data_IF_827218338044
#
_entry.id   IF_827218338044
#
_cell.length_a   1.000
_cell.length_b   1.000
_cell.length_c   1.000
_cell.angle_alpha   90.00
_cell.angle_beta   90.00
_cell.angle_gamma   90.00
#
_symmetry.space_group_name_H-M   'P 1'
#
loop_
_entity.id
_entity.type
_entity.pdbx_description
1 polymer ?
#
# COMPACT_ATOMS: atom_id res chain seq x y z
N UNK A 1 12.70 -10.61 -64.91
CA UNK A 1 12.86 -8.33 -64.75
C UNK A 1 14.00 -8.24 -64.23
N UNK A 2 14.33 -7.44 -65.02
CA UNK A 2 15.59 -6.21 -64.52
C UNK A 2 15.42 -5.80 -63.03
N UNK A 3 16.52 -5.20 -62.18
CA UNK A 3 16.35 -4.57 -61.08
C UNK A 3 15.69 -3.49 -61.01
N UNK A 4 16.05 -2.82 -62.04
CA UNK A 4 15.40 -0.94 -62.37
C UNK A 4 14.39 -1.55 -62.72
N UNK A 5 13.50 -2.21 -63.42
CA UNK A 5 12.38 -2.48 -63.72
C UNK A 5 11.08 -2.59 -62.38
N UNK A 6 11.89 -3.41 -61.90
CA UNK A 6 11.40 -3.50 -60.46
C UNK A 6 11.29 -2.34 -59.31
N UNK A 7 12.13 -1.80 -59.34
CA UNK A 7 12.40 -0.29 -58.53
C UNK A 7 11.38 0.41 -59.03
N UNK A 8 11.36 0.87 -60.29
CA UNK A 8 10.66 1.59 -61.14
C UNK A 8 8.83 1.45 -60.90
N UNK A 9 8.14 0.16 -60.79
CA UNK A 9 7.47 -0.93 -60.57
C UNK A 9 6.70 -0.52 -58.87
N UNK A 10 7.76 -0.80 -57.84
CA UNK A 10 7.39 -0.25 -56.59
C UNK A 10 7.27 1.36 -56.40
N UNK A 11 7.93 2.02 -57.35
CA UNK A 11 7.17 3.45 -56.86
C UNK A 11 6.07 3.95 -57.56
N UNK A 12 5.72 3.38 -58.04
CA UNK A 12 4.20 3.55 -58.71
C UNK A 12 2.94 3.91 -57.87
N UNK A 13 2.55 5.32 -57.84
CA UNK A 13 1.65 5.61 -56.77
C UNK A 13 0.85 4.32 -56.16
N UNK A 14 -0.18 3.75 -57.33
CA UNK A 14 -1.13 2.61 -57.04
C UNK A 14 -0.33 1.53 -56.64
N UNK A 15 0.89 0.98 -57.00
CA UNK A 15 1.44 0.16 -56.22
C UNK A 15 2.17 0.29 -54.42
N UNK A 16 2.33 1.85 -54.36
CA UNK A 16 2.57 2.29 -53.21
C UNK A 16 1.49 1.97 -52.43
N UNK A 17 0.03 2.69 -52.84
CA UNK A 17 -1.08 2.79 -51.92
C UNK A 17 -1.51 0.86 -51.54
N UNK A 18 -1.31 0.29 -52.65
CA UNK A 18 -2.27 -1.41 -52.42
C UNK A 18 -0.98 -1.62 -51.45
N UNK A 19 0.52 -1.46 -51.62
CA UNK A 19 1.30 -2.04 -50.58
C UNK A 19 1.04 -1.51 -49.08
N UNK A 20 1.00 -0.29 -48.82
CA UNK A 20 0.79 0.48 -47.82
C UNK A 20 -0.68 0.02 -47.21
N UNK A 21 -1.61 -0.40 -48.10
CA UNK A 21 -2.80 -1.13 -47.84
C UNK A 21 -2.99 -2.02 -47.00
N UNK A 22 -2.05 -3.31 -48.11
CA UNK A 22 -1.47 -4.72 -47.47
C UNK A 22 -1.07 -4.40 -45.99
N UNK A 23 0.11 -3.55 -45.84
CA UNK A 23 1.06 -3.77 -44.67
C UNK A 23 -0.05 -2.72 -43.81
N UNK A 24 -0.88 -1.99 -43.69
CA UNK A 24 -1.43 -1.27 -42.80
C UNK A 24 -2.71 -2.64 -42.46
N UNK A 25 -3.37 -2.99 -42.90
CA UNK A 25 -4.09 -4.44 -42.71
C UNK A 25 -3.24 -5.58 -41.95
N UNK A 26 -2.13 -6.07 -42.51
CA UNK A 26 -1.13 -6.72 -41.56
C UNK A 26 -0.99 -6.46 -40.20
N UNK A 27 -0.35 -5.16 -39.94
CA UNK A 27 0.10 -4.16 -38.88
C UNK A 27 -1.29 -4.10 -38.03
N UNK A 28 -2.54 -4.05 -38.76
CA UNK A 28 -3.93 -3.53 -37.35
C UNK A 28 -4.25 -5.06 -37.06
N UNK A 29 -4.12 -6.69 -38.06
CA UNK A 29 -4.13 -7.61 -37.47
C UNK A 29 -3.20 -7.99 -36.27
N UNK A 30 -2.32 -7.73 -36.63
CA UNK A 30 -1.10 -8.14 -36.00
C UNK A 30 -1.20 -7.32 -34.43
N UNK A 31 -1.73 -6.45 -34.74
CA UNK A 31 -1.94 -5.60 -33.42
C UNK A 31 -3.39 -5.68 -32.28
N UNK A 32 -4.34 -6.58 -32.98
CA UNK A 32 -5.20 -6.66 -32.88
C UNK A 32 -5.11 -7.94 -32.20
N UNK A 33 -5.59 -7.70 -30.80
CA UNK A 33 -5.55 -9.14 -29.35
C UNK A 33 -6.82 -9.17 -28.47
N UNK A 34 -7.51 -10.19 -28.39
CA UNK A 34 -8.14 -10.69 -27.56
C UNK A 34 -7.69 -10.30 -25.85
N UNK A 35 -8.78 -9.60 -25.21
CA UNK A 35 -8.06 -9.42 -23.72
C UNK A 35 -9.10 -9.67 -23.04
N UNK A 36 -8.77 -10.58 -22.23
CA UNK A 36 -9.66 -11.14 -21.01
C UNK A 36 -9.80 -10.30 -19.67
N UNK A 37 -10.85 -9.23 -19.42
CA UNK A 37 -11.43 -8.50 -18.93
C UNK A 37 -12.19 -8.97 -17.78
N UNK A 38 -11.59 -9.26 -16.46
CA UNK A 38 -11.89 -9.27 -15.24
C UNK A 38 -12.40 -8.31 -14.80
N UNK A 39 -14.21 -8.55 -15.22
CA UNK A 39 -15.60 -7.86 -14.43
C UNK A 39 -15.23 -8.28 -12.88
N UNK A 40 -15.63 -7.39 -11.92
CA UNK A 40 -16.16 -7.68 -10.49
C UNK A 40 -17.09 -8.80 -10.61
N UNK A 41 -17.25 -9.48 -9.61
CA UNK A 41 -18.31 -10.37 -9.35
C UNK A 41 -19.65 -9.65 -9.54
N UNK A 42 -20.68 -10.36 -10.16
CA UNK A 42 -21.75 -10.03 -10.44
C UNK A 42 -22.88 -10.42 -8.97
N UNK A 43 -22.43 -11.33 -8.14
CA UNK A 43 -22.75 -11.51 -7.24
C UNK A 43 -21.84 -11.96 -5.89
N UNK A 44 -21.97 -11.66 -4.79
CA UNK A 44 -21.11 -11.90 -3.27
C UNK A 44 -20.86 -13.34 -3.78
N UNK A 45 -19.21 -13.49 -3.44
CA UNK A 45 -19.02 -15.12 -3.58
C UNK A 45 -19.20 -15.98 -4.91
N UNK A 46 -19.57 -15.33 -5.97
CA UNK A 46 -19.61 -16.08 -7.03
C UNK A 46 -18.44 -15.63 -7.95
N UNK A 47 -17.80 -16.61 -8.48
CA UNK A 47 -16.55 -16.68 -9.81
C UNK A 47 -16.69 -15.07 -9.88
N UNK A 48 -15.60 -14.48 -10.47
CA UNK A 48 -15.38 -13.57 -11.35
C UNK A 48 -15.97 -13.15 -12.98
N UNK A 49 -16.40 -12.53 -13.55
CA UNK A 49 -17.21 -12.49 -14.89
C UNK A 49 -16.12 -11.96 -15.53
N UNK A 50 -15.75 -13.08 -16.55
CA UNK A 50 -14.25 -12.81 -17.65
C UNK A 50 -15.32 -12.49 -18.75
N UNK A 51 -14.87 -10.85 -19.24
CA UNK A 51 -15.69 -10.62 -20.44
C UNK A 51 -14.35 -10.56 -21.53
N UNK A 52 -14.27 -11.35 -22.62
CA UNK A 52 -13.59 -11.44 -23.84
C UNK A 52 -13.94 -10.38 -24.65
N UNK A 53 -12.38 -9.43 -24.66
CA UNK A 53 -13.05 -8.30 -26.01
C UNK A 53 -12.14 -8.13 -26.96
N UNK A 54 -12.22 -8.19 -27.97
CA UNK A 54 -10.92 -8.04 -28.64
C UNK A 54 -10.29 -6.62 -29.31
N UNK A 55 -9.50 -6.33 -29.37
CA UNK A 55 -8.81 -4.38 -29.14
C UNK A 55 -7.54 -5.00 -30.16
N UNK A 56 -7.69 -3.20 -30.98
CA UNK A 56 -6.17 -2.85 -30.98
C UNK A 56 -5.79 -2.43 -29.38
N UNK A 57 -4.62 -2.90 -29.67
CA UNK A 57 -3.86 -2.72 -28.70
C UNK A 57 -3.59 -1.33 -28.26
N UNK A 58 -3.49 -0.66 -29.42
CA UNK A 58 -3.10 1.05 -29.45
C UNK A 58 -4.56 1.69 -28.88
N UNK A 59 -5.60 1.35 -29.25
CA UNK A 59 -6.79 1.88 -28.94
C UNK A 59 -7.26 1.35 -27.48
N UNK A 60 -6.73 -0.07 -26.92
CA UNK A 60 -6.82 0.04 -25.38
C UNK A 60 -6.08 0.93 -25.13
N UNK A 61 -4.80 1.07 -25.03
CA UNK A 61 -4.17 1.98 -24.43
C UNK A 61 -4.55 3.09 -24.02
N UNK A 62 -4.82 3.72 -25.36
CA UNK A 62 -5.59 4.93 -25.27
C UNK A 62 -6.94 5.01 -24.38
N UNK A 63 -7.44 4.28 -24.58
CA UNK A 63 -9.12 4.24 -24.17
C UNK A 63 -8.63 3.61 -22.20
N UNK A 64 -7.84 3.02 -21.99
CA UNK A 64 -7.39 2.35 -20.65
C UNK A 64 -6.80 2.70 -19.66
N UNK A 65 -5.34 3.54 -20.18
CA UNK A 65 -4.48 3.77 -19.52
C UNK A 65 -4.81 5.44 -18.45
N UNK A 66 -5.77 6.01 -19.41
CA UNK A 66 -6.13 7.05 -18.20
C UNK A 66 -7.16 6.82 -17.32
N UNK A 67 -7.66 5.63 -17.26
CA UNK A 67 -8.11 4.86 -16.05
C UNK A 67 -7.36 4.28 -14.94
N UNK A 68 -6.64 3.60 -15.39
CA UNK A 68 -5.44 2.54 -14.94
C UNK A 68 -4.51 3.89 -13.93
N UNK A 69 -4.09 5.11 -14.64
CA UNK A 69 -3.52 6.37 -13.97
C UNK A 69 -4.08 6.77 -13.05
N UNK A 70 -5.80 6.43 -13.19
CA UNK A 70 -6.38 7.29 -11.92
C UNK A 70 -6.63 6.50 -10.73
N UNK A 71 -7.02 4.99 -11.18
CA UNK A 71 -6.67 4.18 -10.11
C UNK A 71 -5.51 3.96 -9.00
N UNK A 72 -4.18 3.91 -9.52
CA UNK A 72 -3.36 3.96 -9.51
C UNK A 72 -3.23 5.13 -8.18
N UNK A 73 -3.43 6.59 -8.81
CA UNK A 73 -3.80 7.88 -8.27
C UNK A 73 -4.47 8.12 -6.66
N UNK A 74 -5.47 7.07 -7.14
CA UNK A 74 -6.36 6.63 -6.04
C UNK A 74 -5.82 6.10 -4.92
N UNK A 75 -5.50 4.83 -5.42
CA UNK A 75 -4.53 3.99 -4.32
C UNK A 75 -3.36 4.70 -3.49
N UNK A 76 -2.80 5.56 -4.17
CA UNK A 76 -1.50 6.46 -3.75
C UNK A 76 -2.35 7.33 -2.01
N UNK A 77 -3.24 8.09 -3.20
CA UNK A 77 -4.05 8.94 -1.86
C UNK A 77 -4.01 7.99 -0.58
N UNK A 78 -5.06 6.86 -0.62
CA UNK A 78 -5.75 5.74 0.65
C UNK A 78 -4.29 5.78 1.28
N UNK A 79 -3.54 5.06 0.35
CA UNK A 79 -2.35 4.83 0.83
C UNK A 79 -1.73 5.88 2.20
N UNK A 80 -1.85 6.89 1.47
CA UNK A 80 -1.06 8.68 1.81
C UNK A 80 -2.19 8.68 3.29
N UNK A 81 -2.56 8.42 3.37
CA UNK A 81 -3.88 8.78 4.08
C UNK A 81 -3.94 8.22 5.39
N UNK A 82 -4.18 6.63 5.05
CA UNK A 82 -3.41 5.35 6.30
C UNK A 82 -2.33 5.56 6.74
N UNK A 83 -1.28 5.85 5.52
CA UNK A 83 0.03 6.35 6.70
C UNK A 83 0.30 7.50 7.66
N UNK A 84 -0.24 8.64 7.27
CA UNK A 84 -0.55 9.68 8.35
C UNK A 84 -1.64 9.75 9.23
N UNK A 85 -2.41 8.62 9.21
CA UNK A 85 -3.47 8.41 10.41
C UNK A 85 -2.87 7.84 11.44
N UNK A 86 -1.80 6.52 10.39
CA UNK A 86 -1.02 6.07 11.50
C UNK A 86 0.18 6.45 12.49
N UNK A 87 0.74 7.31 11.57
CA UNK A 87 1.60 8.29 12.37
C UNK A 87 1.30 9.44 13.67
N UNK A 88 -0.47 9.60 13.33
CA UNK A 88 -1.05 10.74 14.54
C UNK A 88 -1.39 9.67 15.37
N UNK A 89 -1.55 8.12 15.22
CA UNK A 89 -2.05 7.22 16.49
C UNK A 89 -0.46 7.24 16.73
N UNK A 90 0.71 6.88 16.18
CA UNK A 90 2.16 6.51 17.23
C UNK A 90 2.33 7.69 18.02
N UNK A 91 2.13 9.22 17.41
CA UNK A 91 2.08 10.34 17.97
C UNK A 91 1.66 10.72 19.74
N UNK A 92 -0.02 9.81 19.33
CA UNK A 92 -0.43 9.92 20.52
C UNK A 92 0.31 9.24 21.59
N UNK A 93 0.20 7.53 20.76
CA UNK A 93 1.05 6.49 22.20
C UNK A 93 2.36 7.21 22.32
N UNK A 94 2.94 7.88 21.84
CA UNK A 94 4.46 8.70 23.03
C UNK A 94 3.57 9.17 23.21
N UNK A 95 2.96 10.15 23.52
CA UNK A 95 2.86 11.56 24.31
C UNK A 95 2.14 10.78 25.75
N UNK A 96 1.18 9.77 25.67
CA UNK A 96 0.89 8.74 26.37
C UNK A 96 2.16 8.46 27.60
N UNK A 97 2.59 7.67 26.37
CA UNK A 97 3.81 6.84 27.62
C UNK A 97 4.97 8.11 27.98
N UNK A 98 5.24 9.65 27.67
CA UNK A 98 5.86 10.24 28.01
C UNK A 98 5.06 11.14 29.09
N UNK A 99 3.56 11.02 29.18
CA UNK A 99 2.70 11.48 30.66
C UNK A 99 3.10 10.51 31.30
N UNK A 100 2.87 9.18 31.38
CA UNK A 100 2.73 8.27 31.95
C UNK A 100 4.03 8.01 33.13
N UNK A 101 5.03 8.33 32.53
CA UNK A 101 6.53 8.01 32.50
C UNK A 101 6.91 8.62 34.16
N UNK A 102 6.08 10.12 34.55
CA UNK A 102 6.24 10.60 35.60
C UNK A 102 5.98 9.88 37.08
N UNK A 103 4.42 9.07 36.72
CA UNK A 103 3.50 8.24 37.16
C UNK A 103 3.80 6.88 37.80
N UNK A 104 4.91 6.40 36.75
CA UNK A 104 5.59 5.40 37.12
C UNK A 104 6.62 5.50 37.68
N UNK A 105 7.17 6.72 38.16
CA UNK A 105 8.32 7.02 39.08
C UNK A 105 8.03 7.53 40.42
N UNK A 106 6.65 8.01 40.22
CA UNK A 106 6.28 8.38 41.45
C UNK A 106 5.76 7.22 42.30
N UNK A 107 5.22 6.51 41.66
CA UNK A 107 4.72 4.95 42.40
C UNK A 107 5.83 3.97 42.68
N UNK A 108 7.06 4.25 41.98
CA UNK A 108 8.43 2.89 42.37
C UNK A 108 8.35 3.79 43.25
N UNK A 109 8.90 5.29 43.70
CA UNK A 109 9.38 6.10 45.11
C UNK A 109 8.48 5.62 46.04
N UNK A 110 6.94 5.43 45.65
CA UNK A 110 6.40 5.27 47.06
C UNK A 110 6.44 3.94 47.50
N UNK A 111 6.10 2.84 46.49
CA UNK A 111 6.81 1.85 47.07
C UNK A 111 8.18 1.50 47.98
N UNK A 112 9.10 1.90 47.41
CA UNK A 112 10.36 2.07 48.13
C UNK A 112 10.61 2.61 50.07
N UNK A 113 9.56 3.86 49.74
CA UNK A 113 9.42 4.26 50.69
C UNK A 113 8.27 3.72 51.95
N UNK A 114 7.63 2.76 51.05
CA UNK A 114 6.61 1.71 52.39
C UNK A 114 7.69 0.59 52.61
N UNK A 115 8.61 -0.19 51.72
CA UNK A 115 9.77 -1.12 51.71
C UNK A 115 10.17 -0.33 53.45
N UNK A 116 11.14 0.70 53.37
CA UNK A 116 11.85 1.24 54.12
C UNK A 116 11.07 1.47 55.61
N UNK A 117 9.55 1.93 55.46
CA UNK A 117 8.99 1.82 56.29
C UNK A 117 9.07 0.72 57.12
N UNK A 118 8.29 -0.24 56.75
CA UNK A 118 8.17 -1.32 56.75
C UNK A 118 9.47 -2.02 57.92
N UNK A 119 10.88 -2.30 57.43
CA UNK A 119 12.32 -2.31 57.84
C UNK A 119 12.48 -1.81 59.03
N UNK A 120 12.58 -0.28 58.97
CA UNK A 120 12.57 0.41 60.25
C UNK A 120 11.55 -0.18 61.24
N UNK A 121 10.49 -0.51 61.45
CA UNK A 121 9.54 -1.19 62.30
C UNK A 121 9.85 -2.20 62.67
N UNK A 122 10.25 -3.29 62.12
CA UNK A 122 11.01 -4.39 62.34
C UNK A 122 11.97 -4.21 62.88
N UNK A 123 12.85 -3.46 62.54
CA UNK A 123 14.17 -3.04 63.48
C UNK A 123 14.24 -2.59 64.88
N UNK A 124 12.75 -1.81 64.62
CA UNK A 124 12.17 -1.18 66.68
C UNK A 124 11.71 -2.14 67.20
N UNK A 125 11.17 -3.49 66.67
CA UNK A 125 10.64 -4.75 67.71
C UNK A 125 11.75 -5.47 68.14
N UNK A 126 12.92 -5.59 66.84
CA UNK A 126 13.86 -6.31 67.56
C UNK A 126 15.36 -5.50 68.21
N UNK A 127 14.89 -4.22 68.80
CA UNK A 127 16.05 -3.63 69.73
C UNK A 127 15.14 -3.38 71.49
N UNK A 128 15.28 -4.90 72.37
CA UNK A 128 14.43 -4.63 73.21
C UNK A 128 14.42 -4.19 74.14
N UNK A 129 15.85 -3.26 74.36
CA UNK A 129 16.67 -2.23 75.47
C UNK A 129 15.89 -0.80 75.52
N UNK A 130 15.11 -0.53 75.31
CA UNK A 130 14.07 0.65 75.15
C UNK A 130 12.81 0.53 75.79
N UNK A 131 12.40 -0.73 76.04
CA UNK A 131 10.98 -1.46 76.93
C UNK A 131 11.12 -0.97 78.38
N UNK A 132 10.64 0.23 78.73
CA UNK A 132 10.79 1.31 80.18
C UNK A 132 11.13 -0.25 81.51
N UNK A 133 11.15 0.20 82.50
CA UNK A 133 11.18 -0.57 83.48
C UNK A 133 9.61 -0.58 83.93
N UNK A 134 9.94 -2.18 84.60
CA UNK A 134 8.46 -2.39 84.62
C UNK A 134 7.85 -1.59 85.95
N UNK A 135 6.66 -1.54 85.53
CA UNK A 135 5.87 -0.96 86.85
C UNK A 135 4.85 -1.69 87.53
#
# INVERSE_FOLDING_TARGET
MKKDQFISFLKDPEVETILGNIMFKAISQAMTRTINMESGRDNPGGPPVIKEETWNMVDWIIKYFPHVEGAMRGVQSDVSQAKNASIGVIHRFTMLLEGLNPLIVAARKHMELQEGVIDAGQSYKETPELQGPGS
#
